data_IF_365618186744
#
_entry.id   IF_365618186744
#
_cell.length_a   1.000
_cell.length_b   1.000
_cell.length_c   1.000
_cell.angle_alpha   90.00
_cell.angle_beta   90.00
_cell.angle_gamma   90.00
#
_symmetry.space_group_name_H-M   'P 1'
#
loop_
_entity.id
_entity.type
_entity.pdbx_description
1 polymer ?
#
# COMPACT_ATOMS: atom_id res chain seq x y z
N UNK A 1 -14.98 2.22 17.43
CA UNK A 1 -14.48 3.26 16.07
C UNK A 1 -16.01 4.48 15.83
N UNK A 2 -15.83 5.76 16.23
CA UNK A 2 -17.34 6.56 16.05
C UNK A 2 -17.07 7.08 14.37
N UNK A 3 -18.28 6.70 14.07
CA UNK A 3 -18.74 7.15 13.04
C UNK A 3 -20.14 8.24 13.17
N UNK A 4 -19.58 9.34 12.84
CA UNK A 4 -20.51 10.71 13.35
C UNK A 4 -20.93 11.11 12.06
N UNK A 5 -23.15 10.94 12.07
CA UNK A 5 -23.81 11.67 11.38
C UNK A 5 -23.78 13.01 11.42
N UNK A 6 -22.93 14.23 10.74
CA UNK A 6 -23.26 15.12 11.07
C UNK A 6 -25.20 16.02 10.53
N UNK A 7 -25.09 15.21 9.38
CA UNK A 7 -26.47 15.82 8.73
C UNK A 7 -26.51 17.21 7.99
N UNK A 8 -25.84 17.79 7.81
CA UNK A 8 -24.61 18.90 7.26
C UNK A 8 -25.43 18.98 5.80
N UNK A 9 -25.34 20.08 5.71
CA UNK A 9 -25.68 20.72 3.96
C UNK A 9 -24.77 19.83 2.98
N UNK A 10 -23.37 19.82 3.76
CA UNK A 10 -22.36 19.75 2.76
C UNK A 10 -21.60 18.24 3.03
N UNK A 11 -21.59 17.66 4.32
CA UNK A 11 -20.80 17.17 4.84
C UNK A 11 -21.92 15.76 5.69
N UNK A 12 -21.87 14.85 4.97
CA UNK A 12 -23.16 13.92 5.49
C UNK A 12 -22.35 13.15 6.73
N UNK A 13 -20.88 12.95 6.76
CA UNK A 13 -20.50 11.56 7.66
C UNK A 13 -19.16 11.93 8.12
N UNK A 14 -18.47 11.87 9.30
CA UNK A 14 -17.40 11.67 9.70
C UNK A 14 -16.41 10.88 10.27
N UNK A 15 -15.75 10.03 9.61
CA UNK A 15 -15.10 8.88 9.98
C UNK A 15 -13.77 9.40 11.19
N UNK A 16 -13.86 9.39 12.19
CA UNK A 16 -12.31 9.21 13.15
C UNK A 16 -11.25 7.92 12.55
N UNK A 17 -9.89 8.70 12.04
CA UNK A 17 -9.44 7.10 11.62
C UNK A 17 -8.20 7.56 12.09
N UNK A 18 -7.57 5.97 12.97
CA UNK A 18 -6.65 6.15 13.65
C UNK A 18 -5.72 5.71 12.62
N UNK A 19 -4.08 6.42 12.43
CA UNK A 19 -2.88 6.53 11.81
C UNK A 19 -2.32 5.04 12.55
N UNK A 20 -2.07 4.21 11.18
CA UNK A 20 -1.79 3.01 11.70
C UNK A 20 -0.10 2.62 11.63
N UNK A 21 0.14 1.77 12.97
CA UNK A 21 1.83 2.13 13.47
C UNK A 21 2.82 1.48 11.78
N UNK A 22 3.80 2.66 11.48
CA UNK A 22 4.63 2.41 10.49
C UNK A 22 4.73 0.98 10.19
N UNK A 23 5.42 0.17 10.87
CA UNK A 23 5.31 -1.02 10.54
C UNK A 23 4.41 -2.10 9.70
N UNK A 24 3.31 -1.66 10.38
CA UNK A 24 2.05 -2.47 9.88
C UNK A 24 1.41 -1.38 8.68
N UNK A 25 1.98 -0.89 7.80
CA UNK A 25 1.23 0.24 6.68
C UNK A 25 1.33 -0.92 5.54
N UNK A 26 0.16 -1.17 4.90
CA UNK A 26 -0.28 -2.14 3.60
C UNK A 26 0.68 -1.80 2.58
N UNK A 27 0.90 -0.57 2.33
CA UNK A 27 1.91 0.06 1.72
C UNK A 27 3.46 -0.59 1.74
N UNK A 28 3.74 -1.02 3.12
CA UNK A 28 5.32 -1.31 3.06
C UNK A 28 5.71 -2.93 3.36
N UNK A 29 4.78 -3.07 4.55
CA UNK A 29 5.05 -4.95 4.65
C UNK A 29 5.03 -6.15 3.26
N UNK A 30 3.81 -5.69 2.47
CA UNK A 30 3.47 -6.61 1.53
C UNK A 30 4.74 -6.59 0.13
N UNK A 31 5.07 -5.05 -0.06
CA UNK A 31 6.21 -5.12 -0.42
C UNK A 31 7.49 -5.44 0.14
N UNK A 32 7.53 -5.42 0.96
CA UNK A 32 9.12 -5.99 1.60
C UNK A 32 9.15 -7.37 1.74
N UNK A 33 7.69 -8.45 1.59
CA UNK A 33 7.87 -9.34 1.85
C UNK A 33 8.34 -9.78 -0.08
N UNK A 34 7.46 -9.30 -1.13
CA UNK A 34 7.60 -9.39 -2.73
C UNK A 34 9.13 -9.36 -2.88
N UNK A 35 9.75 -8.11 -2.64
CA UNK A 35 11.33 -7.86 -2.49
C UNK A 35 12.00 -8.76 -1.73
N UNK A 36 11.89 -9.62 -0.68
CA UNK A 36 12.25 -10.69 0.24
C UNK A 36 12.41 -11.79 -0.63
N UNK A 37 10.87 -12.52 -1.12
CA UNK A 37 10.84 -13.32 -2.21
C UNK A 37 11.71 -13.47 -3.35
N UNK A 38 11.44 -12.27 -4.30
CA UNK A 38 12.45 -11.94 -4.86
C UNK A 38 13.90 -12.26 -4.95
N UNK A 39 14.40 -11.95 -3.95
CA UNK A 39 16.04 -12.15 -3.73
C UNK A 39 16.69 -13.59 -3.34
N UNK A 40 15.44 -14.03 -2.70
CA UNK A 40 15.37 -15.61 -1.71
C UNK A 40 15.06 -16.45 -2.97
N UNK A 41 13.84 -16.57 -3.73
CA UNK A 41 13.59 -17.21 -4.82
C UNK A 41 14.24 -17.36 -6.07
N UNK A 42 13.86 -16.09 -6.72
CA UNK A 42 14.00 -15.38 -8.24
C UNK A 42 15.63 -15.49 -8.18
N UNK A 43 16.52 -14.55 -7.38
CA UNK A 43 17.64 -14.26 -7.74
C UNK A 43 18.54 -15.69 -8.20
N UNK A 44 18.16 -16.31 -7.40
CA UNK A 44 19.37 -17.58 -7.45
C UNK A 44 18.58 -18.97 -8.16
N UNK A 45 17.27 -18.69 -8.88
CA UNK A 45 16.37 -19.93 -9.53
C UNK A 45 16.41 -19.48 -11.19
N UNK A 46 16.61 -18.29 -11.50
CA UNK A 46 16.88 -17.74 -12.90
C UNK A 46 17.73 -16.48 -13.17
N UNK A 47 18.10 -16.35 -14.50
CA UNK A 47 19.25 -15.42 -15.28
C UNK A 47 18.77 -14.13 -14.99
N UNK A 48 20.22 -13.21 -15.02
CA UNK A 48 19.91 -11.88 -14.30
C UNK A 48 18.90 -11.10 -15.41
N UNK A 49 18.84 -11.56 -16.70
CA UNK A 49 18.00 -10.92 -17.34
C UNK A 49 16.41 -11.09 -17.10
N UNK A 50 16.45 -12.57 -16.75
CA UNK A 50 14.97 -12.84 -16.11
C UNK A 50 14.40 -11.80 -15.12
N UNK A 51 15.55 -12.41 -14.22
CA UNK A 51 15.38 -11.98 -12.62
C UNK A 51 15.37 -10.43 -12.78
N UNK A 52 15.62 -9.19 -13.72
CA UNK A 52 15.65 -8.08 -13.71
C UNK A 52 14.59 -7.45 -14.06
N UNK A 53 13.98 -8.56 -14.82
CA UNK A 53 12.44 -7.99 -15.68
C UNK A 53 11.60 -8.30 -14.76
N UNK A 54 11.46 -9.47 -13.78
CA UNK A 54 10.34 -9.67 -12.34
C UNK A 54 10.78 -8.49 -11.33
N UNK A 55 12.27 -8.08 -11.00
CA UNK A 55 12.60 -6.65 -10.60
C UNK A 55 11.36 -6.07 -11.10
N UNK A 56 11.66 -5.41 -12.23
CA UNK A 56 10.92 -4.05 -12.60
C UNK A 56 9.64 -3.97 -12.74
N UNK A 57 9.19 -5.55 -12.70
CA UNK A 57 7.00 -5.66 -12.80
C UNK A 57 7.17 -5.02 -11.08
N UNK A 58 7.71 -5.79 -10.44
CA UNK A 58 7.50 -5.46 -8.99
C UNK A 58 7.67 -3.87 -8.55
N UNK A 59 8.59 -3.22 -9.25
CA UNK A 59 8.91 -1.89 -9.20
C UNK A 59 7.71 -0.60 -9.79
N UNK A 60 7.28 -1.73 -10.62
CA UNK A 60 6.41 -0.68 -11.55
C UNK A 60 5.00 -0.88 -10.79
N UNK A 61 4.58 -2.05 -10.18
CA UNK A 61 3.48 -2.20 -9.01
C UNK A 61 3.72 -1.47 -7.64
N UNK A 62 4.71 -1.28 -7.53
CA UNK A 62 4.64 -0.44 -5.99
C UNK A 62 5.14 1.21 -6.18
N UNK A 63 5.53 1.68 -7.26
CA UNK A 63 4.62 2.88 -7.96
C UNK A 63 3.46 3.30 -7.68
N UNK A 64 2.76 2.19 -9.18
CA UNK A 64 1.56 2.15 -9.24
C UNK A 64 0.72 2.02 -7.61
N UNK A 65 0.99 1.65 -6.98
CA UNK A 65 0.55 1.47 -5.84
C UNK A 65 0.97 2.70 -4.41
N UNK A 66 1.62 3.39 -5.26
CA UNK A 66 2.65 4.48 -3.68
C UNK A 66 1.77 5.45 -4.83
N UNK A 67 1.37 5.86 -5.99
CA UNK A 67 0.61 7.22 -6.86
C UNK A 67 -0.79 7.30 -5.95
N UNK A 68 -1.50 5.71 -5.85
CA UNK A 68 -2.61 5.49 -5.65
C UNK A 68 -2.99 5.79 -4.19
N UNK A 69 -1.31 5.84 -3.30
CA UNK A 69 -1.59 6.23 -2.20
C UNK A 69 -1.71 7.49 -1.85
N UNK A 70 -1.12 8.65 -2.87
CA UNK A 70 -0.89 9.94 -2.91
C UNK A 70 -2.17 10.30 -3.34
N UNK A 71 -2.78 9.87 -4.78
CA UNK A 71 -3.37 10.49 -5.17
C UNK A 71 -5.07 9.91 -5.02
N UNK A 72 -5.48 8.80 -4.53
CA UNK A 72 -6.63 8.51 -3.36
C UNK A 72 -6.88 8.74 -2.08
N UNK A 73 -7.57 9.63 -1.61
CA UNK A 73 -8.20 10.12 -0.31
C UNK A 73 -8.51 8.38 0.52
N UNK A 74 -9.76 8.05 -0.58
CA UNK A 74 -10.28 6.69 0.35
C UNK A 74 -8.70 5.17 0.49
N UNK A 75 -8.05 5.07 -0.69
CA UNK A 75 -6.75 4.38 -1.01
C UNK A 75 -6.14 4.51 0.24
N UNK A 76 -5.36 5.92 0.73
CA UNK A 76 -4.57 6.39 1.43
C UNK A 76 -5.77 6.21 2.87
N UNK A 77 -6.54 6.42 3.13
CA UNK A 77 -7.35 6.04 4.97
C UNK A 77 -7.37 4.88 4.59
N UNK A 78 -7.36 3.45 3.41
CA UNK A 78 -7.47 1.99 4.25
C UNK A 78 -6.15 1.67 4.14
N UNK A 79 -4.75 2.46 3.46
CA UNK A 79 -3.80 2.27 3.54
C UNK A 79 -2.82 1.88 4.84
N UNK A 80 -2.99 3.60 5.17
CA UNK A 80 -2.39 4.32 6.18
C UNK A 80 -3.36 4.46 7.70
N UNK A 81 -4.37 3.99 7.70
CA UNK A 81 -5.09 4.11 8.87
C UNK A 81 -6.37 3.17 9.61
N UNK A 82 -6.63 2.93 10.23
CA UNK A 82 -7.29 1.82 11.15
C UNK A 82 -8.56 2.39 10.63
N UNK A 83 -9.84 2.26 10.45
CA UNK A 83 -11.16 2.57 10.66
C UNK A 83 -10.85 2.28 12.29
#
# INVERSE_FOLDING_TARGET
MSRFHVGGKVVDTVDLLRKRHWGWRLDMWPFTILYGVWLAAVVPSLDFGDASIVLGGILAFHVLVFLFTVWSVDFKCFVKYSK
#
